data_IF_563923805368
#
_entry.id   IF_563923805368
#
_cell.length_a   1.000
_cell.length_b   1.000
_cell.length_c   1.000
_cell.angle_alpha   90.00
_cell.angle_beta   90.00
_cell.angle_gamma   90.00
#
_symmetry.space_group_name_H-M   'P 1'
#
loop_
_entity.id
_entity.type
_entity.pdbx_description
1 polymer ?
#
# COMPACT_ATOMS: atom_id res chain seq x y z
N UNK A 1 56.44 26.50 -40.85
CA UNK A 1 55.30 26.85 -40.19
C UNK A 1 54.11 25.63 -40.05
N UNK A 2 54.17 24.08 -38.86
CA UNK A 2 53.26 24.51 -37.69
C UNK A 2 51.78 23.90 -37.90
N UNK A 3 51.71 22.88 -38.54
CA UNK A 3 50.17 22.04 -38.62
C UNK A 3 50.64 20.98 -37.53
N UNK A 4 51.57 20.84 -36.89
CA UNK A 4 51.61 20.08 -35.75
C UNK A 4 51.09 20.56 -34.49
N UNK A 5 50.90 21.67 -34.13
CA UNK A 5 50.44 22.68 -32.79
C UNK A 5 48.97 22.59 -32.61
N UNK A 6 48.32 22.27 -33.67
CA UNK A 6 46.88 21.99 -33.32
C UNK A 6 46.34 20.79 -33.11
N UNK A 7 46.87 19.80 -33.45
CA UNK A 7 46.58 18.47 -32.97
C UNK A 7 46.88 18.32 -31.90
N UNK A 8 47.70 18.46 -31.14
CA UNK A 8 48.35 18.12 -29.76
C UNK A 8 46.77 18.80 -28.73
N UNK A 9 46.41 20.23 -29.06
CA UNK A 9 45.75 20.98 -28.18
C UNK A 9 44.12 20.51 -27.94
N UNK A 10 43.90 19.61 -29.31
CA UNK A 10 42.67 19.04 -29.30
C UNK A 10 42.39 17.66 -28.35
N UNK A 11 43.27 16.92 -28.28
CA UNK A 11 43.64 15.89 -27.40
C UNK A 11 43.21 16.14 -25.87
N UNK A 12 44.04 17.42 -25.33
CA UNK A 12 44.15 17.57 -23.94
C UNK A 12 42.68 18.20 -24.00
N UNK A 13 41.72 18.63 -24.58
CA UNK A 13 40.28 19.18 -23.99
C UNK A 13 39.61 18.25 -24.25
N UNK A 14 39.58 17.50 -24.84
CA UNK A 14 38.44 16.04 -24.50
C UNK A 14 38.67 14.87 -23.74
N UNK A 15 39.80 15.15 -23.35
CA UNK A 15 40.35 14.28 -22.07
C UNK A 15 39.12 14.77 -20.80
N UNK A 16 39.74 16.26 -20.65
CA UNK A 16 38.89 16.90 -19.39
C UNK A 16 37.21 16.89 -19.41
N UNK A 17 36.52 17.04 -20.69
CA UNK A 17 35.26 16.76 -20.93
C UNK A 17 34.67 15.50 -20.23
N UNK A 18 35.22 14.10 -20.32
CA UNK A 18 35.06 12.82 -20.26
C UNK A 18 35.34 12.60 -19.00
N UNK A 19 36.29 13.52 -18.13
CA UNK A 19 35.98 13.38 -16.82
C UNK A 19 35.10 14.02 -15.67
N UNK A 20 34.53 15.34 -16.67
CA UNK A 20 33.26 15.92 -15.72
C UNK A 20 32.12 15.40 -15.86
N UNK A 21 31.89 14.42 -16.91
CA UNK A 21 30.07 13.93 -17.27
C UNK A 21 30.18 12.70 -16.46
N UNK A 22 31.42 12.12 -15.99
CA UNK A 22 31.45 10.92 -15.07
C UNK A 22 30.61 11.35 -13.78
N UNK A 23 30.41 12.82 -13.09
CA UNK A 23 30.76 12.93 -11.59
C UNK A 23 29.35 12.99 -10.78
N UNK A 24 28.63 13.40 -12.60
CA UNK A 24 27.10 14.22 -13.01
C UNK A 24 25.86 12.89 -12.77
N UNK A 25 26.24 11.75 -12.62
CA UNK A 25 25.54 10.65 -12.58
C UNK A 25 25.11 9.89 -11.20
N UNK A 26 26.28 10.24 -10.34
CA UNK A 26 26.11 9.68 -8.97
C UNK A 26 25.15 10.23 -7.54
N UNK A 27 24.56 11.23 -8.38
CA UNK A 27 23.99 12.30 -7.47
C UNK A 27 22.33 12.14 -7.75
N UNK A 28 22.07 11.82 -8.58
CA UNK A 28 20.46 12.58 -8.76
C UNK A 28 19.22 10.74 -8.40
N UNK A 29 19.83 9.43 -7.78
CA UNK A 29 19.34 8.53 -7.39
C UNK A 29 19.31 8.47 -5.69
N UNK A 30 18.53 9.25 -5.09
CA UNK A 30 17.16 8.65 -3.85
C UNK A 30 16.90 7.85 -4.82
N UNK A 31 16.65 6.44 -4.36
CA UNK A 31 16.21 5.76 -4.41
C UNK A 31 14.63 5.79 -3.91
N UNK A 32 14.00 6.38 -4.31
CA UNK A 32 12.88 6.59 -3.57
C UNK A 32 11.85 5.62 -3.77
N UNK A 33 11.67 4.38 -2.67
CA UNK A 33 10.91 3.36 -3.23
C UNK A 33 9.65 3.72 -3.02
N UNK A 34 9.15 2.98 -4.14
CA UNK A 34 7.49 3.68 -4.19
C UNK A 34 6.46 3.27 -3.52
N UNK A 35 6.09 3.76 -2.15
CA UNK A 35 4.95 2.94 -1.29
C UNK A 35 4.33 1.64 -1.96
N UNK A 36 4.66 1.19 -0.51
CA UNK A 36 3.24 0.03 -1.57
C UNK A 36 1.87 0.61 -1.39
N UNK A 37 1.09 -0.06 -2.47
CA UNK A 37 -0.27 0.56 -2.89
C UNK A 37 -1.04 0.20 -1.94
N UNK A 38 -1.24 -0.19 -0.74
CA UNK A 38 -1.63 -0.31 0.97
C UNK A 38 -1.09 1.03 2.01
N UNK A 39 0.00 1.07 1.43
CA UNK A 39 0.86 2.06 2.28
C UNK A 39 0.52 3.65 2.57
N UNK A 40 0.18 4.16 3.83
CA UNK A 40 -0.74 5.53 3.71
C UNK A 40 -1.65 5.48 4.87
N UNK A 41 -2.54 6.64 4.95
CA UNK A 41 -3.34 6.20 5.73
C UNK A 41 -4.79 6.43 5.18
N UNK A 42 -6.04 5.69 6.24
CA UNK A 42 -7.22 5.48 5.74
C UNK A 42 -8.17 5.75 6.30
N UNK A 43 -9.33 6.14 6.11
CA UNK A 43 -10.39 6.73 7.06
C UNK A 43 -11.74 5.67 6.70
N UNK A 44 -12.21 5.15 7.65
CA UNK A 44 -13.24 4.46 7.21
C UNK A 44 -14.63 5.37 7.31
N UNK A 45 -15.09 5.21 5.79
CA UNK A 45 -16.35 5.80 5.38
C UNK A 45 -17.85 5.59 5.57
N UNK A 46 -17.80 3.91 5.19
CA UNK A 46 -19.22 2.90 5.11
C UNK A 46 -18.73 1.99 6.46
N UNK A 47 -19.58 1.24 6.37
CA UNK A 47 -20.03 0.01 7.35
C UNK A 47 -20.87 -1.21 6.61
N UNK A 48 -20.64 -2.11 6.26
CA UNK A 48 -21.16 -3.18 5.64
C UNK A 48 -21.40 -4.33 6.73
N UNK A 49 -22.99 -5.05 6.91
CA UNK A 49 -22.90 -6.24 7.81
C UNK A 49 -23.10 -7.01 6.91
N UNK A 50 -22.58 -7.33 5.71
CA UNK A 50 -22.61 -8.59 4.83
C UNK A 50 -22.18 -9.75 5.36
N UNK A 51 -22.65 -10.85 4.80
CA UNK A 51 -22.25 -12.36 5.25
C UNK A 51 -22.87 -12.52 6.76
N UNK A 52 -21.73 -13.56 7.46
CA UNK A 52 -22.11 -13.18 8.66
C UNK A 52 -21.36 -12.29 10.23
N UNK A 53 -21.86 -11.05 10.60
CA UNK A 53 -21.36 -10.31 10.80
C UNK A 53 -21.49 -9.94 12.81
N UNK A 54 -20.90 -10.02 13.60
CA UNK A 54 -20.91 -10.07 14.78
C UNK A 54 -21.82 -8.42 15.83
N UNK A 55 -21.73 -7.27 14.52
CA UNK A 55 -21.51 -6.08 14.83
C UNK A 55 -23.73 -6.00 14.11
N UNK A 56 -24.57 -4.97 14.87
CA UNK A 56 -25.45 -4.57 14.23
C UNK A 56 -24.73 -3.21 13.33
N UNK A 57 -26.20 -2.87 12.96
CA UNK A 57 -25.65 -1.93 12.05
C UNK A 57 -25.41 -0.79 12.66
N UNK A 58 -26.02 -0.33 13.86
CA UNK A 58 -25.72 0.74 14.85
C UNK A 58 -24.56 0.65 15.28
N UNK A 59 -23.69 -0.90 15.72
CA UNK A 59 -22.84 -0.45 16.28
C UNK A 59 -21.78 -0.71 15.22
N UNK A 60 -22.14 -1.09 14.00
CA UNK A 60 -21.05 -0.91 13.23
C UNK A 60 -20.22 0.72 12.60
N UNK A 61 -21.91 1.71 12.23
CA UNK A 61 -21.49 3.00 12.45
C UNK A 61 -20.15 3.57 13.45
N UNK A 62 -20.55 3.01 14.54
CA UNK A 62 -18.66 3.73 15.38
C UNK A 62 -17.84 3.71 14.99
N UNK A 63 -17.46 2.79 14.01
CA UNK A 63 -16.16 2.89 13.27
C UNK A 63 -16.14 3.91 12.45
N UNK A 64 -17.18 4.66 11.90
CA UNK A 64 -17.44 5.57 10.83
C UNK A 64 -16.27 6.99 11.49
N UNK A 65 -15.25 7.31 10.30
CA UNK A 65 -14.38 8.63 10.82
C UNK A 65 -12.91 7.87 11.35
N UNK A 66 -13.07 6.44 11.81
CA UNK A 66 -11.55 6.14 12.51
C UNK A 66 -11.02 6.06 11.67
N UNK A 67 -9.59 5.79 11.96
CA UNK A 67 -8.24 5.98 10.78
C UNK A 67 -7.43 4.26 10.86
N UNK A 68 -7.21 3.90 9.94
CA UNK A 68 -5.84 3.20 10.42
C UNK A 68 -4.22 4.11 9.32
N UNK A 69 -3.49 3.54 9.36
CA UNK A 69 -2.28 3.61 9.10
C UNK A 69 -1.19 2.69 8.81
N UNK A 70 -1.36 2.47 7.90
CA UNK A 70 -0.08 1.43 7.18
C UNK A 70 1.11 2.17 6.90
N UNK A 71 2.35 1.64 6.74
CA UNK A 71 3.72 1.97 6.65
C UNK A 71 4.78 0.83 6.63
N UNK A 72 5.55 0.76 6.41
CA UNK A 72 6.75 -0.50 5.83
C UNK A 72 7.20 -0.17 7.21
N UNK A 73 7.11 -0.03 8.50
CA UNK A 73 7.98 0.15 9.55
C UNK A 73 6.94 0.18 10.72
N UNK A 74 5.83 0.53 10.85
CA UNK A 74 5.21 0.57 11.23
C UNK A 74 3.64 0.65 11.07
N UNK A 75 2.68 0.31 11.69
CA UNK A 75 1.16 0.40 11.50
C UNK A 75 0.46 0.98 12.87
N UNK A 76 -0.61 1.77 12.78
CA UNK A 76 -1.56 2.19 13.67
C UNK A 76 -2.75 1.45 13.21
N UNK A 77 -3.50 1.24 14.31
CA UNK A 77 -4.64 0.13 13.70
C UNK A 77 -5.79 0.65 14.57
N UNK A 78 -6.10 1.40 14.45
CA UNK A 78 -7.24 2.39 15.77
C UNK A 78 -6.50 3.05 16.83
N UNK A 79 -6.85 2.97 17.59
CA UNK A 79 -6.04 2.75 18.94
C UNK A 79 -4.61 2.22 19.19
N UNK A 80 -4.32 0.95 18.14
CA UNK A 80 -3.25 0.13 18.67
C UNK A 80 -2.11 0.65 17.61
N UNK A 81 -1.07 0.32 18.14
CA UNK A 81 0.33 0.58 17.62
C UNK A 81 0.82 -0.82 17.31
N UNK A 82 1.47 -0.63 15.92
CA UNK A 82 2.49 -1.88 16.06
C UNK A 82 3.89 -1.25 15.35
N UNK A 83 5.03 -1.81 16.35
CA UNK A 83 6.25 -1.11 15.89
C UNK A 83 6.82 -2.02 14.48
N UNK A 84 6.49 -3.00 14.91
CA UNK A 84 7.33 -4.04 13.23
C UNK A 84 6.54 -4.83 12.50
N UNK A 85 5.33 -4.32 11.70
CA UNK A 85 4.38 -4.94 11.00
C UNK A 85 4.89 -6.05 10.12
N UNK A 86 4.54 -6.93 9.94
CA UNK A 86 4.89 -8.00 8.74
C UNK A 86 3.34 -8.01 7.70
N UNK A 87 4.05 -7.54 6.23
CA UNK A 87 2.63 -7.46 5.52
C UNK A 87 2.79 -8.85 4.84
N UNK A 88 1.89 -9.56 4.32
CA UNK A 88 1.94 -10.45 3.09
C UNK A 88 0.53 -10.56 2.17
N UNK A 89 0.43 -10.90 1.13
CA UNK A 89 -0.03 -9.97 -0.33
C UNK A 89 -0.54 -11.62 -0.82
N UNK A 90 -1.86 -11.88 -1.24
CA UNK A 90 -2.22 -12.73 -1.77
C UNK A 90 -3.40 -12.23 -3.02
N UNK A 91 -3.41 -12.94 -3.81
CA UNK A 91 -4.73 -12.59 -4.65
C UNK A 91 -6.17 -13.72 -4.73
N UNK A 92 -7.17 -13.42 -4.15
CA UNK A 92 -8.18 -14.34 -3.64
C UNK A 92 -9.31 -14.52 -4.54
N UNK A 93 -9.81 -15.09 -5.49
CA UNK A 93 -10.62 -15.58 -5.68
C UNK A 93 -12.04 -15.39 -5.39
N UNK A 94 -13.49 -15.38 -6.11
CA UNK A 94 -14.94 -14.79 -6.04
C UNK A 94 -14.97 -16.11 -4.70
N UNK A 95 -14.81 -17.27 -5.33
CA UNK A 95 -15.04 -18.53 -4.88
C UNK A 95 -14.56 -18.72 -3.51
N UNK A 96 -13.02 -18.26 -3.30
CA UNK A 96 -12.27 -18.43 -1.59
C UNK A 96 -12.53 -16.83 -0.70
N UNK A 97 -13.24 -15.97 -1.24
CA UNK A 97 -13.61 -14.90 -0.58
C UNK A 97 -15.26 -15.34 0.10
N UNK A 98 -15.76 -15.90 -0.83
CA UNK A 98 -17.15 -16.45 -0.59
C UNK A 98 -16.62 -17.69 0.71
N UNK A 99 -15.58 -18.55 0.69
CA UNK A 99 -15.38 -19.10 1.55
C UNK A 99 -14.89 -18.66 2.52
N UNK A 100 -14.29 -17.58 2.64
CA UNK A 100 -13.51 -16.99 3.88
C UNK A 100 -14.71 -16.71 4.38
N UNK A 101 -15.36 -14.93 3.88
CA UNK A 101 -16.11 -14.15 4.37
C UNK A 101 -17.70 -14.37 4.74
N UNK A 102 -18.38 -15.67 3.88
CA UNK A 102 -19.56 -15.97 3.48
C UNK A 102 -20.66 -14.85 3.07
N UNK A 103 -19.73 -13.49 1.89
CA UNK A 103 -20.78 -12.78 1.51
C UNK A 103 -20.11 -12.81 -0.25
N UNK A 104 -20.98 -12.45 -0.89
CA UNK A 104 -20.74 -12.27 -2.53
C UNK A 104 -19.61 -10.87 -2.50
N UNK A 105 -18.44 -10.86 -3.46
CA UNK A 105 -17.67 -9.84 -3.20
C UNK A 105 -18.51 -8.73 -4.02
N UNK A 106 -19.29 -8.96 -5.24
CA UNK A 106 -20.43 -8.04 -5.58
C UNK A 106 -21.54 -7.02 -4.78
N UNK A 107 -21.58 -7.49 -3.55
CA UNK A 107 -22.21 -7.20 -2.16
C UNK A 107 -21.07 -6.07 -1.66
N UNK A 108 -19.98 -5.66 -2.12
CA UNK A 108 -19.18 -5.00 -1.72
C UNK A 108 -18.71 -4.03 -2.67
N UNK A 109 -19.48 -4.20 -3.93
CA UNK A 109 -19.30 -3.46 -5.26
C UNK A 109 -17.57 -4.26 -5.46
N UNK A 110 -17.32 -4.46 -5.53
CA UNK A 110 -16.17 -5.32 -6.28
C UNK A 110 -16.82 -6.07 -7.57
N UNK A 111 -15.93 -5.97 -8.56
CA UNK A 111 -16.53 -6.34 -9.84
C UNK A 111 -15.59 -8.19 -9.93
N UNK A 112 -15.96 -8.86 -10.97
CA UNK A 112 -15.23 -10.15 -11.16
C UNK A 112 -13.76 -10.25 -11.49
N UNK A 113 -12.62 -9.22 -11.24
CA UNK A 113 -11.32 -8.57 -11.04
C UNK A 113 -11.10 -9.09 -10.41
N UNK A 114 -9.24 -8.98 -10.44
CA UNK A 114 -8.71 -10.18 -8.92
C UNK A 114 -8.92 -8.85 -7.75
N UNK A 115 -9.26 -9.65 -7.19
CA UNK A 115 -9.33 -9.46 -5.53
C UNK A 115 -7.92 -9.35 -4.77
N UNK A 116 -7.53 -8.23 -3.93
CA UNK A 116 -6.25 -8.81 -3.42
C UNK A 116 -6.37 -8.74 -1.84
N UNK A 117 -6.05 -9.65 -1.13
CA UNK A 117 -5.96 -9.49 0.47
C UNK A 117 -4.69 -8.75 0.70
N UNK A 118 -4.42 -8.22 1.67
CA UNK A 118 -2.87 -7.56 2.69
C UNK A 118 -3.49 -8.19 4.14
N UNK A 119 -2.92 -9.25 4.44
CA UNK A 119 -2.61 -9.41 5.59
C UNK A 119 -1.57 -8.80 6.41
N UNK A 120 -1.96 -8.29 7.86
CA UNK A 120 -0.75 -7.59 8.81
C UNK A 120 -0.81 -8.39 9.72
N UNK A 121 0.62 -8.97 9.80
CA UNK A 121 0.98 -9.53 11.75
C UNK A 121 1.45 -8.61 12.16
N UNK A 122 1.64 -8.41 13.71
CA UNK A 122 2.50 -7.81 14.54
C UNK A 122 3.02 -9.00 15.59
N UNK A 123 4.23 -8.21 16.45
CA UNK A 123 4.62 -9.74 17.09
C UNK A 123 4.10 -9.56 18.24
N UNK A 124 2.94 -8.97 18.78
CA UNK A 124 2.17 -9.36 19.94
C UNK A 124 0.95 -9.80 19.83
N UNK A 125 0.23 -10.43 18.26
CA UNK A 125 -0.48 -10.62 17.82
C UNK A 125 -2.03 -10.40 18.48
N UNK A 126 -2.03 -8.89 18.80
CA UNK A 126 -3.40 -8.54 18.70
C UNK A 126 -3.85 -8.24 17.48
N UNK A 127 -5.18 -8.99 17.32
CA UNK A 127 -5.77 -8.39 16.22
C UNK A 127 -6.48 -7.60 16.25
N UNK A 128 -6.31 -6.96 15.73
CA UNK A 128 -7.54 -5.15 15.47
C UNK A 128 -7.75 -5.03 14.06
N UNK A 129 -8.86 -4.27 14.25
CA UNK A 129 -9.26 -3.46 13.39
C UNK A 129 -8.23 -2.81 11.92
N UNK A 130 -8.07 -3.71 10.76
CA UNK A 130 -7.36 -3.03 9.94
C UNK A 130 -5.85 -4.05 9.27
N UNK A 131 -5.67 -5.11 10.88
CA UNK A 131 -5.12 -6.15 10.37
C UNK A 131 -5.34 -6.95 8.83
N UNK A 132 -6.27 -7.11 8.60
CA UNK A 132 -6.83 -7.52 7.10
C UNK A 132 -7.23 -6.33 6.05
N UNK A 133 -6.73 -6.21 5.26
CA UNK A 133 -7.19 -5.15 3.97
C UNK A 133 -7.67 -5.85 2.82
N UNK A 134 -8.64 -6.23 2.31
CA UNK A 134 -9.41 -6.57 1.05
C UNK A 134 -9.26 -5.02 0.37
N UNK A 135 -8.83 -4.98 -0.80
CA UNK A 135 -8.98 -4.12 -2.24
C UNK A 135 -8.69 -4.59 -3.54
N UNK A 136 -9.67 -3.71 -4.10
CA UNK A 136 -9.44 -4.31 -5.74
C UNK A 136 -8.74 -2.67 -6.96
N UNK A 137 -7.56 -2.64 -7.53
CA UNK A 137 -6.80 -1.98 -7.83
C UNK A 137 -8.17 -0.89 -8.62
N UNK A 138 -8.20 0.46 -8.13
CA UNK A 138 -9.18 1.27 -8.76
C UNK A 138 -10.26 1.37 -8.06
N UNK A 139 -10.78 0.31 -7.70
CA UNK A 139 -12.10 0.08 -6.82
C UNK A 139 -11.80 0.34 -5.49
N UNK A 140 -12.84 -0.53 -4.58
CA UNK A 140 -12.81 -0.12 -3.44
C UNK A 140 -11.93 -0.83 -2.75
N UNK A 141 -12.07 -0.34 -1.02
CA UNK A 141 -10.91 -0.74 -0.11
C UNK A 141 -11.77 -1.07 1.15
N UNK A 142 -11.60 -2.33 1.77
CA UNK A 142 -12.03 -2.71 2.85
C UNK A 142 -10.78 -3.49 4.35
N UNK A 143 -11.45 -2.85 5.52
CA UNK A 143 -10.83 -3.84 6.64
C UNK A 143 -12.19 -4.74 7.12
N UNK A 144 -11.89 -5.48 7.86
CA UNK A 144 -12.88 -6.31 8.84
C UNK A 144 -12.81 -6.38 10.22
N UNK A 145 -13.58 -6.16 10.86
CA UNK A 145 -13.91 -6.32 12.48
C UNK A 145 -14.91 -7.09 12.44
N UNK A 146 -14.98 -8.64 13.50
CA UNK A 146 -15.93 -9.14 13.26
C UNK A 146 -17.05 -9.45 12.42
N UNK A 147 -16.20 -9.62 11.01
CA UNK A 147 -17.24 -9.87 10.21
C UNK A 147 -17.92 -8.34 9.30
N UNK A 148 -17.43 -7.64 10.01
CA UNK A 148 -18.16 -6.29 9.64
C UNK A 148 -16.92 -5.74 8.55
N UNK A 149 -17.38 -5.62 7.47
CA UNK A 149 -16.72 -5.03 6.38
C UNK A 149 -16.43 -3.50 6.51
N UNK A 150 -15.43 -2.80 6.95
CA UNK A 150 -15.20 -1.10 6.84
C UNK A 150 -14.81 -0.62 5.74
N UNK A 151 -15.49 -0.53 4.86
CA UNK A 151 -14.84 0.65 3.76
C UNK A 151 -13.80 1.97 4.43
N UNK A 152 -12.83 1.56 3.23
CA UNK A 152 -11.42 2.51 3.35
C UNK A 152 -11.19 3.44 2.28
N UNK A 153 -11.13 4.71 2.47
CA UNK A 153 -10.58 5.77 1.69
C UNK A 153 -9.67 6.36 2.07
N UNK A 154 -8.33 5.88 0.80
CA UNK A 154 -7.27 6.82 1.31
C UNK A 154 -7.17 8.26 1.63
N UNK A 155 -6.54 8.83 2.82
CA UNK A 155 -6.77 10.68 2.75
C UNK A 155 -5.71 11.12 1.75
N UNK A 156 -5.49 11.86 0.87
CA UNK A 156 -4.57 12.49 0.36
C UNK A 156 -3.84 13.17 0.84
#
# INVERSE_FOLDING_TARGET
MSIVGHVKRFWRFHSLIIGAFGICAFTLGCAVQEPAYYEGTWVVTKAYNVGVSAHSSIESEKFLGRSVTYASDSAKLDQAFCESPVYSTKNISNQDFYAAFKASPSSLGFSDDKITEVSLSCLDNSAIMGSTLIFQEGGSAYTLVDGTFLKLEKTL
#
